data_IF_614710945708
#
_entry.id   IF_614710945708
#
_cell.length_a   1.000
_cell.length_b   1.000
_cell.length_c   1.000
_cell.angle_alpha   90.00
_cell.angle_beta   90.00
_cell.angle_gamma   90.00
#
_symmetry.space_group_name_H-M   'P 1'
#
loop_
_entity.id
_entity.type
_entity.pdbx_description
1 polymer ?
#
# COMPACT_ATOMS: atom_id res chain seq x y z
N UNK A 1 6.32 24.86 -6.62
CA UNK A 1 6.52 24.46 -5.20
C UNK A 1 5.49 23.46 -4.35
N UNK A 2 4.11 23.57 -5.13
CA UNK A 2 3.41 22.33 -4.58
C UNK A 2 3.67 21.08 -5.02
N UNK A 3 4.96 20.11 -5.95
CA UNK A 3 4.75 19.17 -6.49
C UNK A 3 6.09 18.90 -5.17
N UNK A 4 6.95 19.23 -5.07
CA UNK A 4 7.87 19.24 -4.17
C UNK A 4 7.37 18.78 -3.03
N UNK A 5 7.03 19.33 -2.22
CA UNK A 5 5.93 19.46 -1.32
C UNK A 5 5.22 18.09 -1.20
N UNK A 6 4.45 17.74 -1.54
CA UNK A 6 3.96 16.18 -1.66
C UNK A 6 4.74 14.63 -2.06
N UNK A 7 6.04 15.17 -2.58
CA UNK A 7 7.09 14.72 -3.13
C UNK A 7 7.70 13.73 -1.02
N UNK A 8 7.67 15.09 -0.73
CA UNK A 8 8.82 14.82 0.88
C UNK A 8 7.44 14.16 1.55
N UNK A 9 6.37 14.27 1.50
CA UNK A 9 5.05 14.04 2.42
C UNK A 9 5.42 12.23 2.15
N UNK A 10 5.25 12.20 0.78
CA UNK A 10 5.50 10.72 0.15
C UNK A 10 6.41 9.75 1.01
N UNK A 11 7.52 10.38 0.80
CA UNK A 11 8.91 9.77 1.35
C UNK A 11 9.06 9.84 2.92
N UNK A 12 8.11 10.65 3.59
CA UNK A 12 7.71 10.62 4.86
C UNK A 12 7.02 9.95 5.53
N UNK A 13 5.95 9.69 4.82
CA UNK A 13 4.81 8.54 4.82
C UNK A 13 5.48 7.34 4.42
N UNK A 14 6.55 7.00 3.69
CA UNK A 14 6.97 5.82 3.54
C UNK A 14 7.07 5.41 4.54
N UNK A 15 8.39 6.12 4.74
CA UNK A 15 9.61 5.88 6.17
C UNK A 15 8.69 5.47 7.41
N UNK A 16 7.69 6.43 8.03
CA UNK A 16 6.69 5.88 8.94
C UNK A 16 6.26 4.50 8.57
N UNK A 17 5.53 4.60 7.33
CA UNK A 17 5.05 2.85 7.35
C UNK A 17 6.28 1.60 7.20
N UNK A 18 7.50 1.74 6.80
CA UNK A 18 8.51 1.26 7.19
C UNK A 18 8.99 0.99 8.58
N UNK A 19 9.00 2.13 9.23
CA UNK A 19 9.36 1.55 10.74
C UNK A 19 8.19 0.69 11.50
N UNK A 20 6.85 1.10 11.23
CA UNK A 20 6.03 1.02 12.32
C UNK A 20 5.68 -0.71 11.27
N UNK A 21 5.47 -1.27 10.31
CA UNK A 21 5.48 -2.42 9.71
C UNK A 21 6.61 -3.62 10.39
N UNK A 22 7.98 -2.69 10.42
CA UNK A 22 9.19 -3.76 10.48
C UNK A 22 8.99 -3.92 12.39
N UNK A 23 8.94 -3.09 13.29
CA UNK A 23 8.67 -2.62 14.93
C UNK A 23 7.52 -2.96 15.16
N UNK A 24 6.29 -2.45 14.72
CA UNK A 24 4.50 -3.29 15.24
C UNK A 24 3.84 -4.28 14.64
N UNK A 25 4.12 -4.35 13.22
CA UNK A 25 3.14 -5.25 12.76
C UNK A 25 4.07 -7.04 12.76
N UNK A 26 5.16 -6.39 13.37
CA UNK A 26 6.05 -7.82 13.05
C UNK A 26 5.76 -8.59 13.91
N UNK A 27 5.31 -8.36 15.37
CA UNK A 27 4.88 -8.96 17.03
C UNK A 27 3.23 -9.06 16.72
N UNK A 28 2.30 -7.83 15.29
CA UNK A 28 1.32 -8.38 15.39
C UNK A 28 0.72 -8.96 14.80
N UNK A 29 0.58 -10.42 15.16
CA UNK A 29 0.82 -11.64 14.43
C UNK A 29 -1.28 -11.71 15.03
N UNK A 30 -1.71 -12.06 13.87
CA UNK A 30 -2.89 -12.36 14.33
C UNK A 30 -3.45 -14.08 13.71
N UNK A 31 -3.32 -15.05 14.06
CA UNK A 31 -3.78 -15.66 13.28
C UNK A 31 -2.48 -16.63 12.22
N UNK A 32 -1.23 -16.14 12.59
CA UNK A 32 -0.36 -16.34 11.54
C UNK A 32 -0.44 -15.63 10.67
N UNK A 33 -1.26 -14.87 10.77
CA UNK A 33 -1.54 -13.60 9.31
C UNK A 33 -1.15 -12.32 9.67
N UNK A 34 0.15 -12.10 8.93
CA UNK A 34 0.99 -10.61 9.35
C UNK A 34 0.00 -9.33 8.30
N UNK A 35 -0.42 -8.19 9.46
CA UNK A 35 -0.74 -7.12 8.37
C UNK A 35 0.64 -6.83 7.04
N UNK A 36 -0.12 -6.08 6.23
CA UNK A 36 0.99 -5.44 5.19
C UNK A 36 0.78 -3.86 5.21
N UNK A 37 0.88 -3.10 5.64
CA UNK A 37 1.30 -1.66 5.67
C UNK A 37 1.31 -1.32 4.12
N UNK A 38 2.29 -1.47 3.48
CA UNK A 38 2.54 -1.34 1.92
C UNK A 38 1.50 -1.40 0.92
N UNK A 39 0.80 -2.86 1.25
CA UNK A 39 -0.78 -3.49 0.66
C UNK A 39 -1.57 -2.13 0.94
N UNK A 40 -1.83 -1.72 2.10
CA UNK A 40 -2.80 -0.92 2.31
C UNK A 40 -2.26 0.65 1.92
N UNK A 41 -0.98 1.05 1.78
CA UNK A 41 -0.27 2.28 1.37
C UNK A 41 -1.23 2.46 -0.40
N UNK A 42 -0.52 1.34 -0.97
CA UNK A 42 -0.82 1.05 -2.93
C UNK A 42 -2.22 1.27 -2.97
N UNK A 43 -3.27 0.62 -1.88
CA UNK A 43 -4.27 0.10 -2.13
C UNK A 43 -5.65 1.91 -1.82
N UNK A 44 -4.74 2.59 -0.91
CA UNK A 44 -4.94 3.79 -0.84
C UNK A 44 -4.37 4.73 -1.67
N UNK A 45 -3.82 4.93 -2.15
CA UNK A 45 -3.25 5.73 -3.52
C UNK A 45 -3.83 5.09 -4.62
N UNK A 46 -4.37 4.15 -4.71
CA UNK A 46 -5.12 3.63 -5.82
C UNK A 46 -6.61 4.33 -6.16
N UNK A 47 -6.81 3.76 -4.62
CA UNK A 47 -8.38 4.70 -4.73
C UNK A 47 -8.48 6.26 -4.43
N UNK A 48 -7.30 7.12 -3.75
CA UNK A 48 -7.42 8.67 -3.95
C UNK A 48 -6.95 9.36 -5.10
N UNK A 49 -6.25 9.05 -5.46
CA UNK A 49 -5.20 9.57 -6.58
C UNK A 49 -5.40 9.02 -8.24
N UNK A 50 -5.71 7.62 -8.27
CA UNK A 50 -6.12 7.23 -9.60
C UNK A 50 -4.89 5.94 -9.68
N UNK A 51 -5.33 4.91 -10.47
CA UNK A 51 -4.46 3.65 -11.20
C UNK A 51 -3.13 3.81 -11.69
N UNK A 52 -3.27 4.71 -12.47
CA UNK A 52 -1.60 5.07 -12.93
C UNK A 52 -0.97 5.50 -12.20
N UNK A 53 -1.32 6.31 -11.46
CA UNK A 53 -0.34 6.50 -9.57
C UNK A 53 0.21 5.23 -9.17
N UNK A 54 -1.42 4.94 -8.60
CA UNK A 54 -1.15 3.57 -7.67
C UNK A 54 -0.10 2.45 -8.35
N UNK A 55 -0.49 2.23 -9.63
CA UNK A 55 0.39 1.28 -10.16
C UNK A 55 1.75 1.56 -10.02
N UNK A 56 1.98 3.25 -10.59
CA UNK A 56 3.08 3.38 -10.35
C UNK A 56 4.03 3.38 -9.15
N UNK A 57 2.97 4.01 -8.51
CA UNK A 57 3.44 4.24 -6.86
C UNK A 57 4.17 3.03 -5.99
N UNK A 58 2.75 1.71 -6.34
CA UNK A 58 2.73 0.63 -6.12
C UNK A 58 4.07 -0.54 -6.37
N UNK A 59 4.19 -0.63 -7.72
CA UNK A 59 5.18 -0.72 -8.47
C UNK A 59 7.05 -0.56 -7.97
N UNK A 60 6.62 1.15 -7.57
CA UNK A 60 8.20 1.99 -7.24
C UNK A 60 8.58 1.19 -5.63
N UNK A 61 7.03 1.42 -4.60
CA UNK A 61 7.69 1.22 -3.53
C UNK A 61 7.73 -0.59 -2.99
N UNK A 62 7.26 -1.25 -4.00
CA UNK A 62 7.67 -2.34 -4.22
C UNK A 62 8.89 -2.77 -4.47
N UNK A 63 9.50 -2.38 -5.37
CA UNK A 63 10.69 -2.51 -5.52
C UNK A 63 11.93 -2.05 -4.84
N UNK A 64 11.46 -0.91 -4.26
CA UNK A 64 12.53 -0.58 -3.00
C UNK A 64 12.09 -1.75 -1.73
N UNK A 65 11.01 -2.05 -1.35
CA UNK A 65 10.64 -2.78 -0.47
C UNK A 65 11.62 -4.29 -0.76
N UNK A 66 11.82 -5.09 -1.75
CA UNK A 66 12.62 -5.82 -2.41
C UNK A 66 13.89 -5.71 -2.33
N UNK A 67 14.43 -4.49 -2.72
CA UNK A 67 16.05 -4.57 -2.17
C UNK A 67 15.95 -4.30 -0.68
N UNK A 68 14.54 -3.87 0.23
CA UNK A 68 15.59 -3.68 1.60
C UNK A 68 15.45 -4.64 2.25
N UNK A 69 14.30 -5.50 1.93
CA UNK A 69 13.63 -6.62 2.38
C UNK A 69 15.22 -8.12 1.71
N UNK A 70 15.29 -7.95 0.97
CA UNK A 70 16.25 -9.03 0.10
C UNK A 70 15.31 -10.20 0.11
N UNK A 71 14.20 -9.43 -0.55
CA UNK A 71 13.36 -11.29 -1.13
C UNK A 71 13.49 -10.86 -2.51
N UNK A 72 13.31 -12.17 -3.23
CA UNK A 72 13.31 -12.35 -4.79
C UNK A 72 12.68 -10.34 -5.47
N UNK A 73 13.26 -9.95 -6.09
CA UNK A 73 13.56 -8.82 -6.41
C UNK A 73 12.34 -8.97 -7.86
N UNK A 74 10.93 -8.33 -7.93
CA UNK A 74 10.26 -7.71 -8.44
C UNK A 74 9.14 -8.11 -7.89
N UNK A 75 9.29 -9.38 -7.38
CA UNK A 75 7.39 -9.98 -6.77
C UNK A 75 6.69 -9.07 -6.05
N UNK A 76 7.66 -8.37 -4.83
CA UNK A 76 6.55 -7.75 -4.46
C UNK A 76 6.27 -6.00 -4.76
N UNK A 77 6.97 -6.36 -6.23
CA UNK A 77 6.74 -5.10 -6.89
C UNK A 77 5.43 -4.82 -7.62
N UNK A 78 5.15 -5.85 -8.67
CA UNK A 78 4.43 -6.35 -9.23
C UNK A 78 2.53 -6.85 -8.06
N UNK A 79 3.03 -7.44 -6.91
CA UNK A 79 1.79 -7.59 -6.92
C UNK A 79 1.25 -6.46 -6.17
N UNK A 80 2.42 -4.87 -5.06
CA UNK A 80 1.91 -3.73 -5.06
C UNK A 80 1.34 -3.05 -6.00
N UNK A 81 2.00 -3.29 -7.16
CA UNK A 81 1.46 -2.55 -8.92
C UNK A 81 -0.49 -3.17 -8.61
N UNK A 82 -0.56 -4.40 -8.86
CA UNK A 82 -1.75 -4.68 -8.77
C UNK A 82 -2.69 -4.41 -7.51
N UNK A 83 -2.21 -4.22 -6.19
CA UNK A 83 -3.51 -3.60 -5.13
C UNK A 83 -3.46 -2.27 -5.53
N UNK A 84 -2.80 -1.61 -6.64
CA UNK A 84 -2.88 -0.11 -6.74
C UNK A 84 -3.74 0.22 -7.98
N UNK A 85 -3.90 -1.02 -8.73
CA UNK A 85 -4.98 -1.14 -9.79
C UNK A 85 -6.10 -1.34 -9.29
N UNK A 86 -6.37 -2.39 -8.56
CA UNK A 86 -7.45 -2.91 -7.40
C UNK A 86 -7.80 -1.78 -7.12
N UNK A 87 -6.96 -0.87 -5.94
CA UNK A 87 -7.42 -0.08 -5.68
C UNK A 87 -8.63 0.93 -6.29
N UNK A 88 -8.18 1.30 -7.66
CA UNK A 88 -8.92 2.33 -8.38
C UNK A 88 -10.42 1.77 -8.89
N UNK A 89 -10.22 0.36 -8.99
CA UNK A 89 -11.62 -0.20 -9.91
C UNK A 89 -12.38 -0.24 -8.47
N UNK A 90 -11.90 -0.35 -7.43
CA UNK A 90 -12.92 -0.54 -5.91
C UNK A 90 -13.42 1.11 -5.92
N UNK A 91 -12.37 1.80 -5.99
CA UNK A 91 -13.00 3.17 -6.09
C UNK A 91 -14.23 4.11 -7.12
N UNK A 92 -14.20 2.61 -8.18
CA UNK A 92 -14.94 2.84 -9.43
C UNK A 92 -16.54 2.60 -8.93
N UNK A 93 -16.22 1.66 -7.64
CA UNK A 93 -17.02 1.05 -7.22
C UNK A 93 -17.67 1.04 -6.07
N UNK A 94 -17.26 1.89 -5.07
CA UNK A 94 -17.66 2.24 -3.53
C UNK A 94 -17.39 3.75 -3.24
N UNK A 95 -18.05 3.83 -2.35
CA UNK A 95 -18.12 5.54 -1.92
C UNK A 95 -16.61 5.83 -1.24
N UNK A 96 -15.74 6.62 -1.72
CA UNK A 96 -14.82 7.40 -0.81
C UNK A 96 -15.11 7.46 0.52
N UNK A 97 -16.07 8.05 1.31
CA UNK A 97 -16.64 8.83 2.04
C UNK A 97 -16.58 7.94 3.22
N UNK A 98 -17.07 6.28 2.79
CA UNK A 98 -17.37 5.40 4.36
C UNK A 98 -15.91 4.54 4.66
N UNK A 99 -15.01 5.58 5.71
CA UNK A 99 -13.79 4.78 6.48
C UNK A 99 -14.14 3.45 6.77
N UNK A 100 -15.46 2.64 7.00
CA UNK A 100 -15.82 1.34 7.14
C UNK A 100 -15.44 0.32 6.16
N UNK A 101 -15.90 1.13 5.03
CA UNK A 101 -15.31 0.33 3.81
C UNK A 101 -14.37 0.21 3.35
N UNK A 102 -13.38 1.51 3.47
CA UNK A 102 -11.75 1.33 3.56
C UNK A 102 -11.30 0.30 4.40
N UNK A 103 -11.98 -0.44 5.57
CA UNK A 103 -11.37 -1.10 6.32
C UNK A 103 -11.84 -2.62 6.03
N UNK A 104 -12.90 -2.56 5.48
CA UNK A 104 -13.36 -3.72 5.36
C UNK A 104 -13.09 -4.26 3.98
N UNK A 105 -12.18 -3.82 2.75
CA UNK A 105 -11.63 -3.83 2.02
C UNK A 105 -10.37 -4.15 1.99
N UNK A 106 -9.55 -3.60 2.70
CA UNK A 106 -8.24 -4.20 3.31
C UNK A 106 -8.32 -5.34 3.96
N UNK A 107 -9.11 -5.80 5.42
CA UNK A 107 -9.36 -7.22 5.46
C UNK A 107 -9.28 -8.38 4.55
N UNK A 108 -10.73 -7.66 3.37
CA UNK A 108 -10.69 -8.87 2.53
C UNK A 108 -9.44 -9.37 1.86
N UNK A 109 -8.47 -7.65 1.41
CA UNK A 109 -7.57 -8.32 0.56
C UNK A 109 -6.48 -8.64 1.20
N UNK A 110 -6.12 -8.36 2.75
CA UNK A 110 -5.29 -9.10 3.77
C UNK A 110 -5.47 -10.28 4.41
N UNK A 111 -6.95 -10.84 4.65
CA UNK A 111 -7.12 -12.19 5.13
C UNK A 111 -8.28 -12.52 4.10
N UNK A 112 -8.58 -12.88 3.01
CA UNK A 112 -8.77 -13.77 2.00
C UNK A 112 -7.42 -14.45 0.96
#
# INVERSE_FOLDING_TARGET
MKKFKSFLILILVFLIIYFLQFNFFTWFNIRGIMPNLFIVFALLVGIFIGQKVGVAVGLFVGIIVDIVIGKQIGFTGIALGVVGYVGELLDKNFDKNNLITLLAMVAIVTFG
#
